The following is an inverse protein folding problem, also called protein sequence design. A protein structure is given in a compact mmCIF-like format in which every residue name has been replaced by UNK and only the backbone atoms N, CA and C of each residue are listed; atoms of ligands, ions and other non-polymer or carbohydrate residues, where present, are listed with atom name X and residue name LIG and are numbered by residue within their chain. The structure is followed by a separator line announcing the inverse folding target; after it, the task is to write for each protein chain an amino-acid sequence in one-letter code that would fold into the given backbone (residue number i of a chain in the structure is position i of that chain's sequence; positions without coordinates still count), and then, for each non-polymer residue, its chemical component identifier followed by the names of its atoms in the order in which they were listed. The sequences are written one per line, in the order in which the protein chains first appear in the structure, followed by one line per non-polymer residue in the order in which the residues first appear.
data_IF_157309807282
#
_entry.id   IF_157309807282
#
_cell.length_a   1.000
_cell.length_b   1.000
_cell.length_c   1.000
_cell.angle_alpha   90.00
_cell.angle_beta   90.00
_cell.angle_gamma   90.00
#
_symmetry.space_group_name_H-M   'P 1'
#
loop_
_entity.id
_entity.type
_entity.pdbx_description
1 polymer ?
#
# COMPACT_ATOMS: atom_id res chain seq x y z
N UNK A 1 -5.46 -26.42 -19.86
CA UNK A 1 -5.62 -24.81 -19.66
C UNK A 1 -5.38 -24.80 -18.74
N UNK A 2 -5.81 -25.29 -17.22
CA UNK A 2 -5.95 -25.21 -16.17
C UNK A 2 -3.97 -25.59 -15.56
N UNK A 3 -3.44 -26.27 -15.83
CA UNK A 3 -1.86 -26.37 -15.48
C UNK A 3 -0.72 -25.02 -16.10
N UNK A 4 -1.60 -24.16 -17.74
CA UNK A 4 -1.03 -23.26 -17.85
C UNK A 4 -1.05 -21.95 -16.78
N UNK A 5 -2.30 -21.86 -16.45
CA UNK A 5 -2.77 -20.56 -16.02
C UNK A 5 -2.02 -20.68 -14.30
N UNK A 6 -1.76 -21.55 -13.99
CA UNK A 6 -1.24 -22.45 -12.70
C UNK A 6 0.31 -21.80 -12.88
N UNK A 7 1.09 -21.98 -13.91
CA UNK A 7 2.30 -21.56 -13.75
C UNK A 7 2.46 -20.74 -14.49
N UNK A 8 1.90 -19.45 -14.81
CA UNK A 8 1.72 -17.94 -15.39
C UNK A 8 1.86 -17.37 -13.77
N UNK A 9 0.73 -18.02 -12.63
CA UNK A 9 0.90 -17.39 -11.63
C UNK A 9 1.43 -17.07 -10.59
N UNK A 10 2.29 -18.57 -10.89
CA UNK A 10 3.85 -18.55 -10.10
C UNK A 10 5.00 -17.97 -10.55
N UNK A 11 5.11 -18.17 -11.98
CA UNK A 11 5.80 -17.18 -12.42
C UNK A 11 5.69 -15.64 -12.20
N UNK A 12 4.81 -15.62 -12.28
CA UNK A 12 4.14 -13.64 -11.64
C UNK A 12 4.78 -13.83 -9.87
N UNK A 13 4.20 -14.41 -9.54
CA UNK A 13 4.61 -14.85 -8.03
C UNK A 13 6.22 -14.52 -7.81
N UNK A 14 7.24 -15.16 -8.52
CA UNK A 14 8.17 -15.21 -8.38
C UNK A 14 8.88 -13.87 -8.76
N UNK A 15 8.43 -13.50 -10.09
CA UNK A 15 8.70 -12.22 -10.45
C UNK A 15 8.61 -11.10 -9.42
N UNK A 16 7.27 -11.23 -8.81
CA UNK A 16 6.99 -9.96 -7.67
C UNK A 16 8.11 -9.77 -6.94
N UNK A 17 8.42 -11.34 -5.85
CA UNK A 17 8.66 -10.77 -5.00
C UNK A 17 10.67 -10.74 -5.52
N UNK A 18 10.96 -11.15 -6.59
CA UNK A 18 12.43 -10.99 -6.99
C UNK A 18 12.35 -9.30 -7.24
N UNK A 19 11.42 -8.39 -7.70
CA UNK A 19 11.01 -7.16 -7.68
C UNK A 19 11.21 -6.67 -6.34
N UNK A 20 10.78 -7.32 -5.52
CA UNK A 20 10.51 -6.28 -4.33
C UNK A 20 11.46 -6.43 -3.77
N UNK A 21 12.48 -7.36 -3.31
CA UNK A 21 13.84 -7.54 -3.24
C UNK A 21 15.05 -7.02 -3.64
N UNK A 22 14.69 -6.28 -4.55
CA UNK A 22 15.62 -5.37 -5.06
C UNK A 22 15.48 -3.86 -4.08
N UNK A 23 14.44 -3.21 -3.65
CA UNK A 23 14.26 -2.04 -3.20
C UNK A 23 15.41 -2.33 -1.41
N UNK A 24 15.54 -3.12 -0.68
CA UNK A 24 15.92 -3.57 0.31
C UNK A 24 17.32 -2.96 0.23
N UNK A 25 17.96 -3.27 -0.98
CA UNK A 25 19.39 -3.74 -0.87
C UNK A 25 19.87 -2.59 -2.14
N UNK A 26 18.66 -1.55 -2.31
CA UNK A 26 19.15 -0.18 -2.96
C UNK A 26 20.23 1.12 -1.40
N UNK A 27 20.75 1.97 -2.40
CA UNK A 27 21.46 2.80 -1.14
C UNK A 27 20.00 3.84 -0.79
N UNK A 28 19.56 4.22 0.42
CA UNK A 28 19.15 5.24 0.97
C UNK A 28 19.00 6.52 0.44
N UNK A 29 17.67 6.81 -0.35
CA UNK A 29 17.73 8.02 -1.19
C UNK A 29 17.74 9.60 -0.36
N UNK A 30 18.64 10.35 -0.87
CA UNK A 30 18.61 11.68 -0.32
C UNK A 30 20.39 11.57 -0.42
N UNK A 31 21.78 10.65 -0.37
CA UNK A 31 22.96 10.58 -0.36
C UNK A 31 23.63 11.24 -1.45
N UNK A 32 23.35 10.79 -2.24
CA UNK A 32 23.78 12.28 -3.92
C UNK A 32 23.02 12.64 -4.42
N UNK A 33 23.28 13.69 -5.21
CA UNK A 33 22.66 14.41 -5.86
C UNK A 33 23.11 13.84 -7.42
N UNK A 34 22.78 12.11 -8.04
CA UNK A 34 22.90 11.37 -9.16
C UNK A 34 21.52 11.15 -10.03
N UNK A 35 20.92 12.13 -10.50
CA UNK A 35 19.89 12.57 -11.15
C UNK A 35 20.03 11.76 -12.43
N UNK A 36 20.59 10.46 -12.83
CA UNK A 36 20.40 9.99 -13.52
C UNK A 36 19.79 8.52 -14.11
N UNK A 37 18.88 8.17 -12.50
CA UNK A 37 18.02 7.50 -12.44
C UNK A 37 16.80 7.48 -12.74
N UNK A 38 16.05 8.69 -13.07
CA UNK A 38 15.36 9.56 -12.89
C UNK A 38 14.58 9.41 -14.03
N UNK A 39 15.15 8.46 -15.28
CA UNK A 39 13.98 8.43 -16.49
C UNK A 39 13.67 6.64 -16.69
N UNK A 40 13.23 5.75 -15.84
CA UNK A 40 11.77 5.28 -16.42
C UNK A 40 10.80 5.73 -15.96
N UNK A 41 10.65 6.89 -15.62
CA UNK A 41 9.25 8.01 -15.30
C UNK A 41 8.80 7.97 -16.50
N UNK A 42 9.33 8.04 -17.15
CA UNK A 42 8.65 8.71 -19.19
C UNK A 42 7.83 7.30 -19.64
N UNK A 43 8.36 6.00 -19.04
CA UNK A 43 8.54 4.68 -20.10
C UNK A 43 7.64 3.97 -19.49
N UNK A 44 7.43 3.98 -18.00
CA UNK A 44 7.41 2.94 -17.08
C UNK A 44 6.03 2.72 -16.81
N UNK A 45 5.03 3.26 -17.53
CA UNK A 45 3.87 3.79 -17.39
C UNK A 45 3.11 3.37 -18.38
N UNK A 46 4.09 2.88 -19.75
CA UNK A 46 3.64 2.92 -20.78
C UNK A 46 3.45 1.64 -21.37
N UNK A 47 3.30 0.80 -20.22
CA UNK A 47 2.88 -0.58 -20.49
C UNK A 47 1.82 -1.01 -20.12
N UNK A 48 0.98 -1.03 -21.37
CA UNK A 48 -0.26 -1.51 -21.68
C UNK A 48 -1.43 -1.55 -20.54
N UNK A 49 -2.40 -0.72 -20.75
CA UNK A 49 -3.87 -0.59 -19.82
C UNK A 49 -4.36 -2.39 -20.31
N UNK A 50 -4.73 -3.08 -19.32
CA UNK A 50 -5.26 -4.52 -19.85
C UNK A 50 -6.64 -4.07 -20.60
N UNK A 51 -6.52 -4.51 -21.27
CA UNK A 51 -8.31 -4.60 -22.61
C UNK A 51 -9.16 -4.73 -21.39
N UNK A 52 -10.20 -4.11 -20.78
CA UNK A 52 -11.07 -4.36 -19.92
C UNK A 52 -12.10 -3.81 -20.01
N UNK A 53 -13.42 -4.08 -20.77
CA UNK A 53 -14.56 -3.14 -21.19
C UNK A 53 -15.79 -2.67 -19.97
N UNK A 54 -14.68 -2.91 -18.39
CA UNK A 54 -15.34 -1.69 -17.52
C UNK A 54 -15.12 -0.23 -17.63
N UNK A 55 -14.63 0.90 -18.51
CA UNK A 55 -13.22 1.30 -18.87
C UNK A 55 -14.14 2.67 -17.68
N UNK A 56 -15.49 3.37 -17.73
CA UNK A 56 -16.02 4.33 -17.77
C UNK A 56 -15.91 4.91 -15.73
N UNK A 57 -15.41 3.86 -15.69
CA UNK A 57 -15.52 4.19 -13.91
C UNK A 57 -13.91 4.52 -13.37
N UNK A 58 -12.72 3.86 -14.07
CA UNK A 58 -11.66 3.44 -13.73
C UNK A 58 -10.28 4.96 -14.73
N UNK A 59 -10.96 5.67 -15.50
CA UNK A 59 -10.17 5.93 -16.60
C UNK A 59 -9.94 7.73 -15.48
N UNK A 60 -10.71 8.12 -14.50
CA UNK A 60 -9.83 9.27 -14.05
C UNK A 60 -9.18 8.89 -13.19
N UNK A 61 -8.85 8.26 -12.92
CA UNK A 61 -7.64 7.79 -11.46
C UNK A 61 -6.62 7.20 -12.64
N UNK A 62 -6.73 6.43 -13.50
CA UNK A 62 -5.29 6.58 -14.31
C UNK A 62 -4.92 7.89 -14.61
N UNK A 63 -5.73 9.07 -15.30
CA UNK A 63 -5.42 10.21 -15.39
C UNK A 63 -4.79 11.29 -14.33
N UNK A 64 -5.77 10.88 -13.20
CA UNK A 64 -4.69 11.12 -12.03
C UNK A 64 -3.13 10.66 -11.69
N UNK A 65 -3.01 9.43 -11.78
CA UNK A 65 -1.32 9.09 -11.99
C UNK A 65 -0.67 9.56 -12.79
N UNK A 66 -1.50 9.62 -14.47
CA UNK A 66 -0.72 10.73 -15.13
C UNK A 66 -0.14 11.83 -15.05
N UNK A 67 -1.06 12.86 -14.16
CA UNK A 67 -1.24 14.35 -13.99
C UNK A 67 -0.20 14.29 -12.85
N UNK A 68 -0.36 13.62 -12.21
CA UNK A 68 0.76 13.13 -11.05
C UNK A 68 1.85 13.59 -11.53
N UNK A 69 2.88 12.83 -12.22
CA UNK A 69 3.75 12.15 -12.76
C UNK A 69 4.94 13.71 -13.67
N UNK A 70 3.14 14.50 -14.60
CA UNK A 70 3.69 15.72 -15.21
C UNK A 70 3.65 16.80 -14.30
N UNK A 71 3.53 16.37 -13.47
CA UNK A 71 3.24 17.65 -11.93
C UNK A 71 4.68 17.14 -11.67
N UNK A 72 4.96 16.17 -10.86
CA UNK A 72 6.62 15.82 -10.41
C UNK A 72 7.98 16.39 -11.23
N UNK A 73 7.29 16.24 -12.76
CA UNK A 73 8.71 16.16 -13.91
C UNK A 73 8.44 17.84 -13.79
N UNK A 74 7.58 18.57 -13.48
CA UNK A 74 7.54 19.76 -13.88
C UNK A 74 7.94 20.72 -12.98
N UNK A 75 7.78 20.23 -11.75
CA UNK A 75 8.02 20.68 -10.61
C UNK A 75 9.42 20.57 -10.68
N UNK A 76 9.90 19.39 -10.82
CA UNK A 76 11.42 19.35 -11.19
C UNK A 76 12.47 20.13 -11.80
N UNK A 77 11.45 20.46 -13.17
CA UNK A 77 12.25 21.16 -13.84
C UNK A 77 11.79 22.92 -13.66
N UNK A 78 11.41 23.07 -12.82
CA UNK A 78 10.69 24.54 -12.35
C UNK A 78 12.36 25.22 -11.35
N UNK A 79 12.15 24.05 -10.22
CA UNK A 79 13.47 23.83 -9.14
C UNK A 79 14.60 23.98 -9.94
N UNK A 80 14.97 23.62 -11.19
CA UNK A 80 16.06 23.32 -11.73
C UNK A 80 16.35 25.01 -12.59
N UNK A 81 15.19 24.95 -13.03
CA UNK A 81 15.36 26.82 -13.30
C UNK A 81 15.28 27.77 -12.37
N UNK A 82 15.16 27.49 -11.26
CA UNK A 82 15.30 28.57 -9.90
C UNK A 82 14.03 29.54 -10.06
N UNK A 83 13.00 28.45 -10.77
CA UNK A 83 11.83 29.72 -10.93
C UNK A 83 10.43 29.53 -9.75
N UNK A 84 11.22 28.68 -9.00
CA UNK A 84 10.27 28.29 -7.65
C UNK A 84 9.31 27.25 -7.86
N UNK A 85 7.80 26.86 -7.06
CA UNK A 85 7.22 26.22 -7.30
C UNK A 85 6.06 26.97 -8.00
N UNK A 86 5.39 26.69 -9.10
CA UNK A 86 3.90 27.00 -9.90
C UNK A 86 2.80 26.26 -8.83
N UNK A 87 2.37 27.82 -8.63
CA UNK A 87 0.59 27.58 -8.10
C UNK A 87 -0.04 26.29 -8.39
N UNK A 88 -0.25 26.51 -10.05
CA UNK A 88 -0.53 25.04 -10.42
C UNK A 88 -0.60 23.94 -9.89
N UNK A 89 1.10 23.47 -10.01
CA UNK A 89 1.68 22.03 -9.54
C UNK A 89 1.01 22.25 -8.05
N UNK A 90 1.41 23.17 -6.67
CA UNK A 90 1.02 22.79 -5.78
C UNK A 90 -0.23 22.60 -5.62
N UNK A 91 -1.52 23.53 -5.77
CA UNK A 91 -2.86 23.09 -6.29
C UNK A 91 -2.89 21.86 -6.36
N UNK A 92 -2.75 21.05 -7.86
CA UNK A 92 -2.76 19.82 -8.02
C UNK A 92 -2.07 18.62 -7.01
N UNK A 93 -0.91 18.99 -6.32
CA UNK A 93 -0.77 18.37 -5.08
C UNK A 93 -1.50 18.29 -4.26
N UNK A 94 -1.85 19.35 -3.45
CA UNK A 94 -2.64 19.23 -2.58
C UNK A 94 -4.48 18.41 -2.79
N UNK A 95 -4.28 18.88 -3.75
CA UNK A 95 -5.48 18.53 -4.82
C UNK A 95 -5.81 16.60 -4.54
N UNK A 96 -4.62 16.07 -5.09
CA UNK A 96 -4.46 14.37 -5.27
C UNK A 96 -4.46 14.42 -4.13
N UNK A 97 -3.72 14.98 -2.62
CA UNK A 97 -3.70 14.13 -1.31
C UNK A 97 -4.87 13.92 -1.03
N UNK A 98 -5.88 15.64 -0.87
CA UNK A 98 -7.20 14.89 -0.41
C UNK A 98 -8.25 13.95 -1.49
N UNK A 99 -7.79 13.83 -2.73
CA UNK A 99 -8.65 13.10 -3.61
C UNK A 99 -7.98 12.06 -3.03
N UNK A 100 -7.17 11.62 -2.61
CA UNK A 100 -6.92 9.83 -2.08
C UNK A 100 -7.80 9.27 -1.25
N UNK A 101 -8.29 10.41 -0.09
CA UNK A 101 -9.32 9.59 0.59
C UNK A 101 -10.43 9.36 0.07
N UNK A 102 -10.80 10.67 -0.41
CA UNK A 102 -12.44 10.47 -1.38
C UNK A 102 -12.63 9.54 -2.28
N UNK A 103 -11.59 9.87 -3.26
CA UNK A 103 -11.55 8.89 -4.21
C UNK A 103 -12.20 7.25 -4.26
N UNK A 104 -11.36 6.86 -3.20
CA UNK A 104 -12.07 5.34 -3.02
C UNK A 104 -13.20 5.40 -2.33
N UNK A 105 -13.64 6.00 -1.34
CA UNK A 105 -14.85 5.96 -1.26
C UNK A 105 -16.09 6.24 -2.37
N UNK A 106 -15.89 6.91 -3.23
CA UNK A 106 -17.11 6.81 -4.01
C UNK A 106 -17.00 5.87 -4.68
N UNK A 107 -15.87 4.82 -4.88
CA UNK A 107 -15.53 3.57 -5.83
C UNK A 107 -16.90 3.07 -5.61
N UNK A 108 -16.64 1.59 -6.05
CA UNK A 108 -17.51 0.11 -5.96
C UNK A 108 -17.10 0.00 -4.59
N UNK A 109 -17.76 -1.07 -3.91
CA UNK A 109 -17.48 -1.85 -3.24
C UNK A 109 -17.35 -3.69 -3.45
N UNK A 110 -17.40 -3.60 -4.33
CA UNK A 110 -16.78 -4.89 -5.33
C UNK A 110 -15.00 -5.36 -5.00
N UNK A 111 -14.46 -5.77 -4.11
CA UNK A 111 -13.53 -5.88 -3.75
C UNK A 111 -12.48 -5.52 -4.58
N UNK A 112 -11.89 -6.25 -5.97
CA UNK A 112 -10.66 -5.60 -6.81
C UNK A 112 -10.94 -4.18 -7.09
N UNK A 113 -12.37 -3.76 -7.87
CA UNK A 113 -12.54 -2.25 -8.10
C UNK A 113 -12.23 -0.92 -6.83
N UNK A 114 -12.52 -1.74 -5.75
CA UNK A 114 -12.32 -1.15 -4.28
C UNK A 114 -10.97 -0.97 -3.97
N UNK A 115 -9.95 -1.87 -4.25
CA UNK A 115 -8.51 -1.99 -3.97
C UNK A 115 -7.71 -1.74 -4.66
N UNK A 116 -8.25 -1.57 -6.30
CA UNK A 116 -7.77 -0.97 -7.30
C UNK A 116 -7.71 0.39 -7.34
N UNK A 117 -8.82 1.09 -6.80
CA UNK A 117 -8.70 2.44 -6.57
C UNK A 117 -8.53 2.95 -5.20
N UNK A 118 -8.03 2.50 -4.50
CA UNK A 118 -7.14 2.71 -3.28
C UNK A 118 -6.06 2.62 -3.78
N UNK A 119 -5.23 1.35 -4.13
CA UNK A 119 -3.98 1.63 -4.69
C UNK A 119 -3.87 2.85 -5.75
N UNK A 120 -4.18 3.23 -6.99
CA UNK A 120 -4.19 4.04 -7.69
C UNK A 120 -3.94 5.45 -7.04
N UNK A 121 -5.12 5.84 -6.02
CA UNK A 121 -5.11 7.10 -5.02
C UNK A 121 -3.79 6.85 -4.75
N UNK A 122 -3.37 6.31 -3.74
CA UNK A 122 -2.04 6.19 -2.94
C UNK A 122 -1.02 6.04 -3.89
N UNK A 123 -0.57 5.30 -4.66
CA UNK A 123 0.29 5.68 -5.40
C UNK A 123 0.76 6.76 -6.31
N UNK A 124 -0.51 7.43 -6.41
CA UNK A 124 -0.37 8.78 -7.20
C UNK A 124 0.06 10.22 -6.19
N UNK A 125 -0.26 9.49 -4.65
CA UNK A 125 0.38 10.50 -3.69
C UNK A 125 1.87 10.26 -3.46
N UNK A 126 2.06 9.22 -3.60
CA UNK A 126 3.58 8.41 -3.24
C UNK A 126 4.02 8.38 -4.07
N UNK A 127 4.24 9.15 -5.19
CA UNK A 127 4.68 9.29 -6.29
C UNK A 127 4.75 11.04 -6.35
N UNK A 128 4.35 12.10 -5.72
CA UNK A 128 4.62 13.13 -5.49
C UNK A 128 5.37 13.57 -4.40
N UNK A 129 5.62 12.29 -3.44
CA UNK A 129 5.87 12.83 -2.06
C UNK A 129 7.44 11.53 -2.53
N UNK A 130 8.09 11.31 -3.86
CA UNK A 130 9.12 10.48 -4.26
C UNK A 130 10.27 11.51 -5.19
N UNK A 131 11.20 11.70 -4.70
CA UNK A 131 12.69 11.84 -5.39
C UNK A 131 13.27 11.05 -6.72
N UNK A 132 13.06 9.34 -6.82
CA UNK A 132 13.98 8.90 -7.26
C UNK A 132 13.18 7.62 -7.02
N UNK A 133 14.20 6.14 -6.71
CA UNK A 133 13.63 4.89 -7.59
C UNK A 133 12.72 4.37 -6.47
N UNK A 134 12.44 4.87 -5.24
CA UNK A 134 11.89 4.72 -3.93
C UNK A 134 10.16 4.60 -4.87
N UNK A 135 10.25 5.69 -5.85
CA UNK A 135 8.63 5.76 -6.20
C UNK A 135 7.65 4.59 -6.90
N UNK A 136 8.68 3.66 -7.37
CA UNK A 136 8.32 2.14 -7.64
C UNK A 136 7.78 1.35 -6.72
N UNK A 137 8.24 1.50 -5.43
CA UNK A 137 8.05 1.03 -4.15
C UNK A 137 6.58 -0.16 -4.34
N UNK A 138 5.83 0.98 -4.20
CA UNK A 138 4.30 0.69 -4.26
C UNK A 138 3.83 0.03 -5.37
N UNK A 139 4.30 0.07 -6.20
CA UNK A 139 3.91 -0.46 -7.21
C UNK A 139 4.26 -2.04 -7.73
N UNK A 140 5.29 -1.77 -7.46
CA UNK A 140 6.07 -3.20 -7.06
C UNK A 140 5.47 -4.09 -5.41
N UNK A 141 5.18 -3.32 -4.68
CA UNK A 141 4.30 -4.35 -3.27
C UNK A 141 2.80 -4.21 -4.11
N UNK A 142 2.22 -3.30 -4.36
CA UNK A 142 1.30 -3.53 -4.85
C UNK A 142 0.83 -5.03 -5.73
N UNK A 143 1.56 -4.93 -7.21
CA UNK A 143 1.55 -6.35 -7.90
C UNK A 143 1.87 -7.67 -6.57
N UNK A 144 2.54 -7.45 -5.78
CA UNK A 144 2.81 -8.71 -5.12
C UNK A 144 1.56 -9.01 -4.40
N UNK A 145 0.78 -7.73 -3.65
CA UNK A 145 -0.45 -8.14 -3.06
C UNK A 145 -1.64 -8.80 -3.53
N UNK A 146 -1.91 -8.43 -5.26
CA UNK A 146 -2.42 -9.19 -5.94
C UNK A 146 -2.22 -10.12 -6.26
N UNK A 147 -1.12 -10.95 -6.51
CA UNK A 147 -0.12 -11.96 -6.61
C UNK A 147 -0.70 -12.93 -5.39
N UNK A 148 -0.39 -12.49 -3.88
CA UNK A 148 -0.95 -13.27 -3.04
C UNK A 148 -2.25 -13.13 -2.49
N UNK A 149 -3.00 -12.18 -2.75
CA UNK A 149 -4.87 -12.46 -2.88
C UNK A 149 -5.05 -13.31 -4.21
N UNK A 150 -4.70 -13.52 -5.20
CA UNK A 150 -4.88 -14.57 -6.34
C UNK A 150 -4.96 -16.04 -6.09
N UNK A 151 -3.60 -15.88 -5.30
CA UNK A 151 -2.69 -17.18 -4.77
C UNK A 151 -3.48 -17.56 -3.14
N UNK A 152 -3.92 -17.04 -2.88
CA UNK A 152 -5.25 -17.53 -1.58
C UNK A 152 -6.47 -17.89 -2.23
N UNK A 153 -7.30 -17.26 -3.03
CA UNK A 153 -8.68 -17.78 -3.84
C UNK A 153 -8.12 -18.82 -4.88
N UNK A 154 -7.42 -19.10 -4.92
CA UNK A 154 -7.21 -20.07 -5.85
C UNK A 154 -7.30 -21.47 -4.71
N UNK A 155 -6.37 -21.40 -3.60
CA UNK A 155 -6.09 -22.20 -2.41
C UNK A 155 -7.91 -22.73 -1.67
N UNK A 156 -8.38 -21.40 -1.94
CA UNK A 156 -9.92 -21.66 -1.45
C UNK A 156 -10.89 -22.45 -2.25
N UNK A 157 -10.98 -22.40 -3.96
CA UNK A 157 -11.72 -23.14 -4.28
C UNK A 157 -10.97 -24.59 -4.85
N UNK A 158 -10.04 -24.67 -4.98
CA UNK A 158 -9.31 -26.08 -4.28
C UNK A 158 -9.79 -27.13 -3.44
N UNK A 159 -9.76 -26.24 -2.48
CA UNK A 159 -10.54 -27.11 -1.07
C UNK A 159 -11.87 -26.72 -1.18
N UNK A 160 -12.65 -26.78 -2.27
CA UNK A 160 -14.04 -27.43 -2.46
C UNK A 160 -15.00 -26.68 -1.98
N UNK A 161 -14.49 -25.70 -1.38
CA UNK A 161 -15.28 -24.63 -0.20
C UNK A 161 -15.50 -23.48 -1.10
N UNK A 162 -16.06 -22.74 -2.25
CA UNK A 162 -16.41 -22.18 -3.49
C UNK A 162 -16.85 -22.27 -4.39
N UNK A 163 -17.94 -22.42 -4.68
CA UNK A 163 -18.40 -22.62 -6.37
C UNK A 163 -17.62 -21.30 -7.39
N UNK A 164 -16.89 -21.29 -8.02
CA UNK A 164 -16.11 -20.54 -8.80
C UNK A 164 -16.64 -19.07 -8.72
N UNK A 165 -16.37 -18.52 -7.44
CA UNK A 165 -17.16 -16.71 -7.86
C UNK A 165 -15.83 -15.94 -8.43
N UNK A 166 -15.79 -15.11 -9.17
CA UNK A 166 -14.59 -14.91 -9.41
C UNK A 166 -14.38 -13.47 -8.42
N UNK A 167 -13.20 -12.66 -8.24
CA UNK A 167 -13.00 -11.46 -7.61
C UNK A 167 -13.93 -10.75 -7.81
N UNK A 168 -14.57 -10.74 -8.72
CA UNK A 168 -15.28 -9.47 -9.12
C UNK A 168 -16.57 -9.69 -8.19
N UNK A 169 -17.10 -10.57 -7.64
CA UNK A 169 -18.22 -10.51 -7.54
C UNK A 169 -18.32 -10.55 -5.64
N UNK A 170 -17.21 -10.53 -4.40
CA UNK A 170 -17.06 -10.36 -3.50
C UNK A 170 -17.03 -8.75 -2.91
N UNK A 171 -17.81 -8.31 -1.97
CA UNK A 171 -18.70 -6.95 -1.85
C UNK A 171 -18.06 -6.81 -0.30
N UNK A 172 -16.94 -5.44 -0.47
CA UNK A 172 -16.72 -5.63 1.10
C UNK A 172 -17.59 -5.01 2.22
N UNK A 173 -18.67 -4.62 1.53
CA UNK A 173 -20.38 -4.56 2.63
C UNK A 173 -20.94 -5.73 2.84
N UNK A 174 -20.58 -6.92 2.60
CA UNK A 174 -21.03 -8.21 2.90
C UNK A 174 -21.04 -8.41 4.52
N UNK A 175 -21.70 -8.05 5.44
CA UNK A 175 -21.85 -8.49 7.07
C UNK A 175 -21.46 -9.93 7.03
N UNK A 176 -20.08 -10.32 7.43
CA UNK A 176 -19.78 -11.92 7.94
C UNK A 176 -20.78 -12.10 8.58
N UNK A 177 -22.07 -12.95 8.23
CA UNK A 177 -23.32 -13.50 9.29
C UNK A 177 -22.55 -14.23 9.91
N UNK A 178 -22.81 -14.60 11.37
CA UNK A 178 -21.84 -14.85 12.41
C UNK A 178 -22.06 -16.56 12.47
N UNK A 179 -23.41 -16.70 11.57
CA UNK A 179 -23.75 -18.26 10.90
C UNK A 179 -22.83 -18.67 9.83
N UNK A 180 -21.95 -17.95 9.40
CA UNK A 180 -20.88 -18.74 8.34
C UNK A 180 -19.21 -18.60 8.58
N UNK A 181 -19.62 -18.13 10.00
CA UNK A 181 -17.89 -17.54 10.13
C UNK A 181 -16.77 -19.13 10.07
N UNK A 182 -16.22 -19.67 9.14
CA UNK A 182 -15.06 -20.77 9.14
C UNK A 182 -14.72 -20.85 10.73
N UNK A 183 -14.63 -22.47 10.83
CA UNK A 183 -13.30 -22.43 12.00
C UNK A 183 -11.47 -22.02 11.51
N UNK A 184 -11.42 -21.87 12.64
CA UNK A 184 -9.81 -21.85 12.12
C UNK A 184 -8.80 -22.74 11.64
N UNK A 185 -8.08 -22.71 11.01
CA UNK A 185 -7.02 -23.49 10.28
C UNK A 185 -5.89 -23.33 10.42
N UNK A 186 -4.65 -23.79 10.20
CA UNK A 186 -3.76 -23.76 9.80
C UNK A 186 -3.19 -22.87 8.88
N UNK A 187 -3.98 -22.83 7.77
CA UNK A 187 -3.78 -22.14 6.28
C UNK A 187 -3.92 -20.64 6.94
N UNK A 188 -4.49 -20.35 8.44
CA UNK A 188 -4.89 -19.02 8.66
C UNK A 188 -3.63 -18.90 9.42
N UNK A 189 -3.13 -19.38 9.87
CA UNK A 189 -1.85 -19.15 10.42
C UNK A 189 0.21 -18.77 9.79
N UNK A 190 -0.57 -19.66 8.05
CA UNK A 190 0.37 -19.10 7.20
C UNK A 190 0.49 -17.54 6.97
N UNK A 191 -1.28 -17.12 6.77
CA UNK A 191 -1.64 -16.21 6.17
C UNK A 191 -1.39 -14.97 6.82
N UNK A 192 -1.71 -15.43 8.20
CA UNK A 192 -0.77 -14.11 9.17
C UNK A 192 0.62 -13.92 9.49
N UNK A 193 1.44 -14.82 9.25
CA UNK A 193 2.65 -15.08 9.13
C UNK A 193 3.25 -14.07 7.60
N UNK A 194 2.51 -14.42 6.50
CA UNK A 194 2.79 -13.93 5.43
C UNK A 194 2.64 -12.20 5.44
N UNK A 195 1.20 -12.10 6.44
CA UNK A 195 0.74 -10.44 6.30
C UNK A 195 2.05 -9.49 7.21
N UNK A 196 2.56 -10.51 8.37
CA UNK A 196 3.38 -9.66 9.22
C UNK A 196 4.56 -9.61 8.57
N UNK A 197 5.15 -10.80 7.58
CA UNK A 197 6.28 -10.51 7.02
C UNK A 197 6.18 -9.14 5.45
N UNK A 198 5.11 -9.26 5.32
CA UNK A 198 5.04 -7.78 4.03
C UNK A 198 4.76 -6.76 4.77
N UNK A 199 4.30 -6.13 6.18
CA UNK A 199 4.26 -5.43 7.28
C UNK A 199 5.49 -4.82 7.48
N UNK A 200 7.02 -6.16 7.52
CA UNK A 200 8.05 -5.94 7.84
C UNK A 200 8.70 -5.04 6.94
N UNK A 201 8.70 -5.72 5.33
CA UNK A 201 8.82 -5.12 4.14
C UNK A 201 8.58 -3.92 3.58
N UNK A 202 7.44 -3.73 3.98
CA UNK A 202 7.01 -2.02 3.98
C UNK A 202 7.41 -1.37 4.12
N UNK A 203 7.86 -1.59 5.99
CA UNK A 203 8.40 -0.82 6.50
C UNK A 203 10.26 -0.82 6.44
N UNK A 204 10.70 -1.70 6.09
CA UNK A 204 12.15 -1.58 5.30
C UNK A 204 12.40 -1.08 4.15
N UNK A 205 11.77 -2.18 3.27
CA UNK A 205 11.75 -2.05 1.87
C UNK A 205 12.11 -0.28 0.90
N UNK A 206 11.69 0.58 1.61
CA UNK A 206 12.15 1.58 0.92
C UNK A 206 13.66 2.38 1.71
N UNK A 207 14.20 1.64 2.62
CA UNK A 207 15.30 1.93 3.57
C UNK A 207 15.19 3.47 4.00
N UNK A 208 14.54 4.28 4.07
CA UNK A 208 14.42 6.02 4.63
C UNK A 208 13.98 5.78 5.72
N UNK A 209 13.05 4.61 6.13
CA UNK A 209 11.87 4.90 7.29
C UNK A 209 12.88 4.69 8.55
N UNK A 210 13.83 3.75 8.51
CA UNK A 210 14.46 3.67 9.95
C UNK A 210 14.74 4.83 10.22
N UNK A 211 15.54 6.05 9.76
CA UNK A 211 15.82 7.39 10.31
C UNK A 211 15.45 8.36 9.65
N UNK A 212 14.36 9.09 10.22
CA UNK A 212 13.50 9.86 10.02
C UNK A 212 14.69 11.11 9.15
N UNK A 213 15.64 11.29 10.26
CA UNK A 213 16.51 11.96 9.50
C UNK A 213 17.46 11.85 8.04
N UNK A 214 17.01 10.74 7.67
CA UNK A 214 17.65 10.66 6.07
C UNK A 214 16.22 10.96 5.08
N UNK A 215 15.47 11.73 5.27
CA UNK A 215 14.02 12.05 4.24
C UNK A 215 15.04 13.03 3.73
N UNK A 216 15.13 13.35 2.22
CA UNK A 216 15.54 14.29 1.62
C UNK A 216 14.35 15.47 1.45
N UNK A 217 14.53 16.64 2.04
CA UNK A 217 13.34 17.57 2.36
C UNK A 217 12.90 17.85 0.47
N UNK A 218 13.40 17.24 -0.15
CA UNK A 218 12.79 17.78 -1.84
C UNK A 218 12.05 16.80 -1.69
N UNK A 219 11.82 16.27 -1.18
CA UNK A 219 10.59 15.28 -1.60
C UNK A 219 9.14 15.69 -0.99
N UNK A 220 9.29 16.82 -0.41
CA UNK A 220 7.71 17.47 0.14
C UNK A 220 7.36 18.78 -0.95
N UNK A 221 8.70 19.36 -1.76
CA UNK A 221 8.93 20.01 -2.84
C UNK A 221 7.49 20.60 -3.59
N UNK A 222 6.61 19.04 -4.16
CA UNK A 222 5.52 19.51 -4.85
C UNK A 222 4.15 19.87 -3.80
N UNK A 223 4.35 20.25 -2.51
CA UNK A 223 3.51 20.76 -1.71
C UNK A 223 3.90 21.89 -1.52
N UNK A 224 4.74 22.34 -0.73
CA UNK A 224 5.95 23.32 -0.15
C UNK A 224 6.87 23.12 -0.47
N UNK A 225 7.81 24.53 -0.90
CA UNK A 225 9.10 25.08 -0.43
C UNK A 225 9.65 25.63 0.54
N UNK A 226 8.68 25.85 1.45
CA UNK A 226 9.04 27.03 2.20
C UNK A 226 8.75 26.02 3.50
N UNK A 227 10.27 26.07 4.51
CA UNK A 227 10.34 24.84 5.43
C UNK A 227 9.09 25.26 6.26
N UNK A 228 8.50 24.27 6.88
CA UNK A 228 7.00 24.47 7.39
C UNK A 228 7.00 22.44 8.29
N UNK A 229 8.17 22.17 9.79
CA UNK A 229 8.38 21.52 10.52
C UNK A 229 7.15 20.60 10.48
N UNK A 230 6.22 21.20 10.82
CA UNK A 230 4.71 20.30 11.38
C UNK A 230 4.17 19.45 9.61
N UNK A 231 4.21 20.55 8.96
CA UNK A 231 3.56 19.74 7.54
C UNK A 231 4.12 19.19 6.96
N UNK A 232 5.57 19.21 6.42
CA UNK A 232 6.85 18.55 6.21
C UNK A 232 6.97 17.15 6.95
N UNK A 233 6.95 16.96 7.93
CA UNK A 233 6.66 16.09 9.13
C UNK A 233 5.28 15.25 8.57
N UNK A 234 4.20 16.07 8.77
CA UNK A 234 3.41 15.40 8.21
C UNK A 234 3.26 14.78 7.00
N UNK A 235 3.65 15.09 5.95
CA UNK A 235 4.03 14.42 4.76
C UNK A 235 4.65 13.16 4.40
N UNK A 236 5.97 13.30 5.35
CA UNK A 236 6.56 12.18 5.46
C UNK A 236 6.01 11.45 6.08
N UNK A 237 5.27 11.53 7.23
CA UNK A 237 4.92 10.56 7.85
C UNK A 237 3.54 9.80 7.55
N UNK A 238 2.44 10.82 6.39
CA UNK A 238 1.80 10.21 5.77
C UNK A 238 3.02 9.60 4.33
N UNK A 239 3.85 9.83 3.76
CA UNK A 239 4.81 8.68 2.85
C UNK A 239 4.81 7.41 3.76
N UNK A 240 5.23 7.40 4.79
CA UNK A 240 5.34 6.19 5.37
C UNK A 240 4.47 5.50 5.49
N UNK A 241 3.25 5.76 5.25
CA UNK A 241 2.11 5.06 6.36
C UNK A 241 1.29 4.46 4.91
N UNK A 242 1.79 5.44 3.53
CA UNK A 242 1.13 4.45 2.31
C UNK A 242 1.55 2.46 2.03
N UNK A 243 2.31 2.87 2.24
CA UNK A 243 2.50 0.97 1.91
C UNK A 243 2.38 0.25 3.06
N UNK A 244 2.04 0.80 4.49
CA UNK A 244 1.03 -0.17 5.29
C UNK A 244 -0.28 -0.03 4.92
N UNK A 245 -1.05 0.88 4.56
CA UNK A 245 -2.11 1.14 3.93
C UNK A 245 -2.44 -0.02 2.87
N UNK A 246 -1.85 -0.21 1.71
CA UNK A 246 -1.72 -1.06 1.01
C UNK A 246 -1.90 -2.52 1.73
N UNK A 247 -0.57 -2.82 2.10
CA UNK A 247 -1.01 -4.24 3.15
C UNK A 247 -2.15 -4.53 3.64
N UNK A 248 -2.54 -3.63 4.18
CA UNK A 248 -3.73 -4.12 5.41
C UNK A 248 -5.03 -4.36 4.37
N UNK A 249 -5.03 -3.50 3.09
CA UNK A 249 -6.16 -3.40 2.53
C UNK A 249 -5.99 -4.44 1.37
N UNK A 250 -4.74 -5.29 1.66
CA UNK A 250 -4.63 -6.69 0.78
C UNK A 250 -5.19 -8.15 2.02
N UNK A 251 -4.90 -7.75 3.06
CA UNK A 251 -4.94 -8.45 4.02
C UNK A 251 -6.46 -8.24 4.42
N UNK A 252 -7.39 -7.49 4.25
CA UNK A 252 -8.75 -7.37 4.59
C UNK A 252 -9.40 -8.29 3.34
N UNK A 253 -8.94 -7.94 2.27
CA UNK A 253 -9.56 -8.42 0.90
C UNK A 253 -9.68 -10.58 1.25
N UNK A 254 -8.14 -10.60 1.45
CA UNK A 254 -8.12 -12.16 1.93
C UNK A 254 -8.99 -12.37 3.33
N UNK A 255 -9.21 -11.67 4.15
CA UNK A 255 -10.04 -12.30 4.99
C UNK A 255 -11.28 -11.93 5.02
N UNK A 256 -12.12 -10.81 4.20
CA UNK A 256 -13.43 -10.59 3.61
C UNK A 256 -13.86 -12.15 2.62
N UNK A 257 -12.88 -12.26 1.69
CA UNK A 257 -12.96 -13.30 0.57
C UNK A 257 -12.91 -14.78 1.25
N UNK A 258 -12.03 -14.85 2.13
CA UNK A 258 -11.96 -16.43 2.96
C UNK A 258 -13.70 -16.94 4.23
N UNK A 259 -13.94 -15.64 4.46
CA UNK A 259 -15.04 -15.35 5.34
C UNK A 259 -14.39 -16.30 6.93
N UNK A 260 -13.76 -15.44 7.34
CA UNK A 260 -12.45 -15.27 8.44
C UNK A 260 -13.25 -14.54 9.46
N UNK A 261 -13.05 -15.00 10.64
CA UNK A 261 -13.67 -13.92 12.07
C UNK A 261 -12.18 -12.46 11.87
N UNK A 262 -12.39 -11.22 11.70
CA UNK A 262 -11.25 -10.42 12.03
C UNK A 262 -10.49 -10.40 13.29
N UNK A 263 -11.17 -11.08 14.56
CA UNK A 263 -10.57 -10.88 15.51
C UNK A 263 -10.28 -12.11 16.16
N UNK A 264 -10.06 -13.55 15.57
CA UNK A 264 -9.43 -14.30 15.51
C UNK A 264 -8.31 -14.23 14.79
N UNK A 265 -8.20 -13.57 13.45
CA UNK A 265 -6.87 -13.83 12.36
C UNK A 265 -5.65 -12.23 13.06
N UNK A 266 -6.45 -11.41 13.57
CA UNK A 266 -5.76 -10.41 14.36
C UNK A 266 -5.38 -10.82 15.69
N UNK A 267 -5.74 -11.62 16.31
CA UNK A 267 -5.37 -12.12 17.61
C UNK A 267 -4.03 -12.99 17.31
N UNK A 268 -3.87 -13.84 15.98
CA UNK A 268 -2.69 -14.40 15.19
C UNK A 268 -1.94 -13.93 15.11
N UNK A 269 -2.14 -12.58 14.66
CA UNK A 269 -0.86 -11.33 14.15
C UNK A 269 -0.18 -11.44 15.37
N UNK A 270 -1.21 -10.58 16.44
CA UNK A 270 -0.82 -10.26 17.80
C UNK A 270 -0.20 -11.21 18.34
N UNK A 271 0.04 -12.25 18.77
CA UNK A 271 0.69 -13.36 19.21
C UNK A 271 2.11 -13.39 17.85
N UNK A 272 1.92 -13.46 16.76
CA UNK A 272 3.04 -13.80 16.36
C UNK A 272 4.12 -12.53 16.40
N UNK A 273 3.61 -11.28 16.45
CA UNK A 273 4.05 -9.84 16.38
C UNK A 273 4.96 -9.53 18.26
N UNK A 274 3.83 -10.44 18.83
CA UNK A 274 4.76 -10.32 20.27
C UNK A 274 5.76 -11.59 20.34
N UNK A 275 5.78 -12.50 19.74
CA UNK A 275 6.99 -13.61 19.67
C UNK A 275 7.91 -12.76 19.23
N UNK A 276 7.79 -12.18 17.80
CA UNK A 276 8.89 -11.69 17.09
C UNK A 276 9.37 -10.33 18.06
N UNK A 277 8.83 -9.65 18.90
CA UNK A 277 9.20 -8.61 20.09
C UNK A 277 10.10 -9.33 20.94
N UNK A 278 9.33 -10.04 21.22
CA UNK A 278 10.46 -11.23 22.45
C UNK A 278 11.49 -11.56 22.16
N UNK A 279 11.43 -12.06 20.62
CA UNK A 279 13.09 -12.13 20.16
C UNK A 279 14.03 -11.21 19.98
N UNK A 280 13.51 -9.96 19.89
CA UNK A 280 14.40 -8.84 19.69
C UNK A 280 14.67 -8.01 21.07
N UNK A 281 13.96 -8.75 21.86
CA UNK A 281 13.88 -8.47 23.59
C UNK A 281 15.36 -8.93 24.19
N UNK A 282 14.82 -10.09 23.71
CA UNK A 282 16.73 -11.37 24.06
C UNK A 282 17.68 -10.99 23.43
N UNK A 283 17.51 -10.12 22.20
CA UNK A 283 18.86 -9.56 21.18
C UNK A 283 19.50 -7.95 21.85
N UNK A 284 18.84 -7.51 22.58
CA UNK A 284 19.01 -5.95 23.38
C UNK A 284 20.71 -6.38 23.79
N UNK A 285 21.34 -5.86 23.56
CA UNK A 285 22.47 -5.78 24.04
C UNK A 285 23.11 -4.21 25.53
N UNK A 286 23.90 -4.88 26.20
CA UNK A 286 24.17 -3.94 27.28
C UNK A 286 25.63 -3.81 27.41
N UNK A 287 26.02 -4.18 26.40
CA UNK A 287 27.79 -3.96 26.05
C UNK A 287 28.00 -3.74 24.79
N UNK A 288 28.99 -2.93 24.52
CA UNK A 288 29.85 -2.37 22.95
C UNK A 288 29.60 -1.32 23.13
N UNK A 289 29.87 -0.99 21.74
CA UNK A 289 29.70 0.61 21.36
C UNK A 289 27.91 1.34 22.02
N UNK A 290 27.78 2.43 22.05
CA UNK A 290 26.66 3.16 22.63
C UNK A 290 25.88 3.35 21.36
N UNK A 291 26.17 2.88 20.36
CA UNK A 291 25.39 2.51 18.58
C UNK A 291 24.99 1.45 18.71
N UNK A 292 25.61 0.04 18.88
CA UNK A 292 25.20 -0.86 19.12
C UNK A 292 24.15 -1.39 19.79
N UNK A 293 24.15 -0.09 21.07
CA UNK A 293 23.05 -0.64 22.19
C UNK A 293 22.19 -0.15 21.97
N UNK A 294 21.91 1.13 21.46
CA UNK A 294 20.75 2.34 20.62
C UNK A 294 20.36 1.74 19.56
N UNK A 295 20.80 0.90 18.90
CA UNK A 295 20.38 0.18 17.54
C UNK A 295 19.95 -1.07 18.06
N UNK A 296 20.41 -1.87 18.99
CA UNK A 296 19.32 -2.89 19.83
C UNK A 296 17.91 -2.49 20.24
N UNK A 297 18.16 -1.30 20.68
CA UNK A 297 17.08 -0.84 21.95
C UNK A 297 15.94 -0.49 20.67
N UNK A 298 16.38 0.44 20.22
CA UNK A 298 15.64 1.23 18.69
C UNK A 298 14.83 -0.05 17.85
N UNK A 299 15.61 -1.39 17.38
CA UNK A 299 14.89 -2.43 16.80
C UNK A 299 13.53 -2.75 17.96
N UNK A 300 14.11 -3.08 19.02
CA UNK A 300 12.78 -3.71 20.22
C UNK A 300 11.69 -2.77 20.09
N UNK A 301 12.14 -1.26 19.96
CA UNK A 301 10.76 -0.12 20.04
C UNK A 301 10.12 -0.33 18.87
N UNK A 302 10.93 -0.63 18.10
CA UNK A 302 10.68 -0.50 16.53
C UNK A 302 9.30 -1.49 16.48
N UNK A 303 9.17 -2.30 16.59
CA UNK A 303 8.76 -4.07 17.11
C UNK A 303 7.12 -3.57 17.38
N UNK A 304 7.54 -3.09 18.44
CA UNK A 304 6.31 -2.63 19.36
C UNK A 304 5.93 -1.81 19.20
N UNK A 305 6.43 -0.61 18.56
CA UNK A 305 5.22 0.12 18.47
C UNK A 305 4.56 0.24 17.07
N UNK A 306 4.73 -0.83 16.07
CA UNK A 306 4.55 -1.36 15.11
C UNK A 306 3.43 -1.84 15.19
N UNK A 307 3.30 -2.95 15.94
CA UNK A 307 1.98 -3.29 16.29
C UNK A 307 0.59 -2.97 17.04
N UNK A 308 1.04 -2.08 17.52
CA UNK A 308 0.12 -0.96 18.36
C UNK A 308 -0.10 0.05 17.02
N UNK A 309 0.50 0.33 16.38
CA UNK A 309 0.36 1.18 15.05
C UNK A 309 -0.09 -0.08 14.08
N UNK A 310 -0.30 -0.58 13.41
CA UNK A 310 -1.04 -2.10 12.58
C UNK A 310 -2.30 -1.97 13.72
N UNK A 311 -2.73 -1.80 14.45
CA UNK A 311 -4.42 -2.03 15.46
C UNK A 311 -4.85 -0.55 14.63
N UNK A 312 -4.13 0.51 14.83
CA UNK A 312 -4.67 1.75 14.77
C UNK A 312 -5.15 1.47 12.82
N UNK A 313 -3.96 1.71 12.12
CA UNK A 313 -4.36 0.91 11.05
C UNK A 313 -5.59 0.52 10.36
N UNK A 314 -5.70 -0.89 11.22
CA UNK A 314 -6.90 -1.57 10.74
C UNK A 314 -8.22 -1.26 10.79
N UNK A 315 -8.49 -0.14 11.98
CA UNK A 315 -9.63 0.33 11.88
C UNK A 315 -9.92 1.49 11.13
N UNK A 316 -8.94 2.25 10.00
CA UNK A 316 -8.87 3.12 9.36
C UNK A 316 -8.67 2.52 7.56
N UNK A 317 -7.94 1.04 7.68
CA UNK A 317 -8.29 0.15 6.50
C UNK A 317 -9.64 -0.03 6.16
N UNK A 318 -10.43 -0.50 7.34
CA UNK A 318 -11.71 -0.99 7.52
C UNK A 318 -12.98 0.13 6.80
N UNK A 319 -12.56 1.19 7.24
CA UNK A 319 -13.37 2.56 7.29
C UNK A 319 -13.00 2.55 5.52
N UNK A 320 -11.68 2.90 5.08
CA UNK A 320 -11.44 2.98 3.58
C UNK A 320 -12.06 2.03 2.44
N UNK A 321 -11.98 0.73 3.24
CA UNK A 321 -12.66 -0.25 2.46
C UNK A 321 -14.03 -0.66 2.81
N UNK A 322 -14.79 -0.55 3.58
CA UNK A 322 -16.57 -0.58 3.90
C UNK A 322 -17.11 0.20 3.53
N UNK A 323 -16.50 2.00 3.49
CA UNK A 323 -17.67 2.62 3.66
C UNK A 323 -17.93 2.95 2.26
N UNK A 324 -19.01 3.59 1.67
CA UNK A 324 -18.95 3.60 0.14
C UNK A 324 -20.02 5.45 0.94
N UNK A 325 -19.65 6.56 -0.05
CA UNK A 325 -20.46 7.88 -0.18
C UNK A 325 -20.99 7.72 -1.65
N UNK A 326 -22.63 6.80 -1.34
CA UNK A 326 -23.72 7.45 -2.41
C UNK A 326 -23.84 8.63 -2.24
N UNK A 327 -23.28 9.29 -3.61
CA UNK A 327 -23.78 10.52 -3.77
C UNK A 327 -24.76 10.63 -4.56
N UNK A 328 -26.19 10.80 -4.89
CA UNK A 328 -26.90 10.62 -5.18
C UNK A 328 -27.97 9.66 -4.96
N UNK A 329 -29.19 10.35 -4.19
CA UNK A 329 -30.18 9.26 -4.24
C UNK A 329 -31.38 9.57 -5.60
N UNK A 330 -31.75 8.95 -6.86
CA UNK A 330 -32.27 8.57 -7.65
C UNK A 330 -33.32 9.20 -6.71
N UNK A 331 -33.94 10.29 -7.24
CA UNK A 331 -35.94 10.34 -6.72
C UNK A 331 -36.06 9.40 -7.84
N UNK A 332 -36.64 8.10 -7.44
CA UNK A 332 -37.25 7.50 -8.03
C UNK A 332 -38.65 8.29 -8.14
N UNK A 333 -39.17 9.13 -9.54
CA UNK A 333 -40.76 9.97 -9.80
C UNK A 333 -41.47 8.59 -10.07
N UNK A 334 -42.21 8.26 -9.13
CA UNK A 334 -43.21 7.31 -9.39
C UNK A 334 -44.12 8.39 -10.36
N UNK A 335 -44.14 8.00 -11.70
CA UNK A 335 -45.14 7.98 -12.49
C UNK A 335 -46.62 7.45 -12.40
N UNK A 336 -47.30 7.96 -11.41
CA UNK A 336 -48.91 7.32 -11.84
C UNK A 336 -49.73 7.94 -12.98
#
# INVERSE_FOLDING_TARGET
QIAGENVSRTVSWVLSCLCLSVFPLLPAVGREPNTNYALPHRNAIAQTPPRCNSLNAMCPQVLQVALCTYVLASTHSSLQQKRGLPLFNQLVSWATLASSFVLPLLSSTRLFHRLLSILMALVGVYLLLSTGYEALFPLALSWLMFGWINMEQETMSTQGMSNRTELSSFDFTETIDLTRIRQLRLDDIRRSYFFVFFIIIAFFGTGNIASINSFDPASVYCFLTVFNPFIMGGLLMWKVLIPFVIVMCAFESIQVSTRLSSRSLFLIVLVISDLMALHFFCLVKDYGSWLDIGTSISHYVIVMSMTIFLMLLSIMTHILTSRRIVIGRKMKMHFT
#
